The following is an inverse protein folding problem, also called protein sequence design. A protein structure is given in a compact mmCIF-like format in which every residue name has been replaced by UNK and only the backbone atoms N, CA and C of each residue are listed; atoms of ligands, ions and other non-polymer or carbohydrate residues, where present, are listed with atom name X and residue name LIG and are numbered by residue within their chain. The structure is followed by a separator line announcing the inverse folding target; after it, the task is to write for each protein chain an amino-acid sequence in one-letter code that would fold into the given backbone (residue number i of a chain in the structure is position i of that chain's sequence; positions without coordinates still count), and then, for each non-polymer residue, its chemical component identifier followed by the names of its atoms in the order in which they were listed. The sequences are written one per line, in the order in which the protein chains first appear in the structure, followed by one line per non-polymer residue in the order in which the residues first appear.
data_IF_968039802817
#
_entry.id   IF_968039802817
#
_cell.length_a   1.000
_cell.length_b   1.000
_cell.length_c   1.000
_cell.angle_alpha   90.00
_cell.angle_beta   90.00
_cell.angle_gamma   90.00
#
_symmetry.space_group_name_H-M   'P 1'
#
loop_
_entity.id
_entity.type
_entity.pdbx_description
1 polymer ?
#
# COMPACT_ATOMS: atom_id res chain seq x y z
N UNK A 1 -6.14 -6.91 -38.59
CA UNK A 1 -6.76 -6.02 -40.28
C UNK A 1 -7.89 -6.78 -40.74
N UNK A 2 -7.99 -8.69 -40.72
CA UNK A 2 -9.24 -8.97 -40.84
C UNK A 2 -10.60 -9.49 -40.38
N UNK A 3 -10.18 -9.02 -39.12
CA UNK A 3 -10.98 -9.58 -37.89
C UNK A 3 -12.19 -8.28 -37.76
N UNK A 4 -13.39 -8.59 -37.45
CA UNK A 4 -14.54 -7.68 -37.43
C UNK A 4 -14.44 -7.17 -36.23
N UNK A 5 -15.43 -5.77 -35.80
CA UNK A 5 -15.19 -5.38 -34.39
C UNK A 5 -13.99 -5.51 -33.13
N UNK A 6 -12.84 -5.13 -33.67
CA UNK A 6 -11.86 -5.00 -32.92
C UNK A 6 -11.58 -3.93 -32.21
N UNK A 7 -11.39 -3.63 -30.63
CA UNK A 7 -11.22 -2.96 -29.96
C UNK A 7 -10.19 -2.64 -29.00
N UNK A 8 -9.30 -4.13 -29.12
CA UNK A 8 -8.31 -4.44 -28.53
C UNK A 8 -6.99 -5.06 -29.33
N UNK A 9 -6.03 -4.23 -30.33
CA UNK A 9 -5.37 -4.86 -31.37
C UNK A 9 -4.35 -6.12 -30.68
N UNK A 10 -3.88 -6.86 -31.66
CA UNK A 10 -2.57 -7.58 -31.12
C UNK A 10 -2.21 -7.81 -32.05
N UNK A 11 -0.90 -7.10 -31.91
CA UNK A 11 0.72 -7.13 -32.51
C UNK A 11 2.16 -7.42 -31.89
N UNK A 12 3.42 -7.25 -32.71
CA UNK A 12 4.32 -7.71 -32.52
C UNK A 12 4.93 -7.87 -31.18
N UNK A 13 4.61 -6.45 -30.44
CA UNK A 13 4.69 -5.78 -28.97
C UNK A 13 3.93 -6.40 -27.90
N UNK A 14 2.87 -6.85 -27.99
CA UNK A 14 1.68 -7.41 -27.51
C UNK A 14 2.12 -8.98 -26.73
N UNK A 15 2.77 -8.79 -24.94
CA UNK A 15 2.62 -9.98 -24.33
C UNK A 15 1.10 -10.73 -24.41
N UNK A 16 0.94 -11.88 -23.94
CA UNK A 16 -0.34 -12.50 -23.78
C UNK A 16 -0.15 -13.66 -22.89
N UNK A 17 -1.19 -12.93 -22.01
CA UNK A 17 -1.55 -14.12 -20.17
C UNK A 17 -2.99 -14.66 -21.17
N UNK A 18 -2.97 -16.23 -20.67
CA UNK A 18 -3.74 -16.93 -21.00
C UNK A 18 -4.86 -17.21 -20.13
N UNK A 19 -6.23 -16.51 -19.63
CA UNK A 19 -7.15 -16.44 -18.75
C UNK A 19 -8.24 -17.01 -19.24
N UNK A 20 -8.55 -18.19 -19.86
CA UNK A 20 -9.78 -19.06 -20.25
C UNK A 20 -9.74 -20.17 -19.19
N UNK A 21 -11.05 -20.07 -18.67
CA UNK A 21 -11.31 -21.10 -17.35
C UNK A 21 -10.88 -20.29 -15.89
N UNK A 22 -10.52 -19.34 -16.27
CA UNK A 22 -10.03 -18.45 -14.75
C UNK A 22 -10.87 -17.46 -14.55
N UNK A 23 -11.13 -17.04 -12.98
CA UNK A 23 -11.53 -15.48 -12.71
C UNK A 23 -10.69 -14.96 -12.68
N UNK A 24 -9.90 -14.01 -13.41
CA UNK A 24 -9.70 -12.83 -13.31
C UNK A 24 -10.19 -11.93 -12.11
N UNK A 25 -9.54 -11.26 -11.12
CA UNK A 25 -10.48 -9.95 -10.32
C UNK A 25 -9.91 -9.12 -10.40
N UNK A 26 -9.69 -7.81 -9.62
CA UNK A 26 -8.74 -7.17 -8.56
C UNK A 26 -7.98 -7.45 -7.56
N UNK A 27 -6.82 -6.52 -7.47
CA UNK A 27 -6.41 -6.90 -6.13
C UNK A 27 -7.04 -6.66 -5.09
N UNK A 28 -7.21 -7.23 -3.95
CA UNK A 28 -7.22 -7.00 -2.93
C UNK A 28 -6.64 -5.49 -2.31
N UNK A 29 -7.16 -5.04 -1.46
CA UNK A 29 -6.85 -3.77 -0.92
C UNK A 29 -7.24 -3.60 0.79
N UNK A 30 -6.22 -3.82 1.43
CA UNK A 30 -6.33 -3.59 2.79
C UNK A 30 -5.93 -2.34 3.49
N UNK A 31 -6.96 -1.91 4.38
CA UNK A 31 -6.58 -0.32 4.88
C UNK A 31 -6.37 -0.38 6.25
N UNK A 32 -6.11 -1.40 7.11
CA UNK A 32 -6.19 -1.27 8.26
C UNK A 32 -4.39 -2.53 8.82
N UNK A 33 -3.78 -2.17 7.89
CA UNK A 33 -1.89 -2.74 8.19
C UNK A 33 -1.43 -2.34 9.85
N UNK A 34 -1.40 -2.93 10.07
CA UNK A 34 0.14 -2.63 11.34
C UNK A 34 1.36 -2.93 10.34
N UNK A 35 2.23 -1.72 10.57
CA UNK A 35 3.29 -2.82 9.56
C UNK A 35 4.66 -2.61 10.46
N UNK A 36 4.43 -4.15 11.15
CA UNK A 36 5.26 -4.62 12.38
C UNK A 36 6.03 -5.22 11.77
N UNK A 37 6.35 -6.17 10.50
CA UNK A 37 7.39 -6.68 9.86
C UNK A 37 7.39 -6.78 8.52
N UNK A 38 8.12 -6.64 7.53
CA UNK A 38 8.32 -6.32 6.14
C UNK A 38 7.59 -7.84 5.40
N UNK A 39 7.86 -8.92 6.46
CA UNK A 39 6.97 -10.16 5.48
C UNK A 39 5.75 -10.32 5.44
N UNK A 40 4.51 -9.14 6.14
CA UNK A 40 3.17 -8.97 5.47
C UNK A 40 3.38 -8.82 4.51
N UNK A 41 3.98 -8.01 3.99
CA UNK A 41 4.01 -7.71 2.42
C UNK A 41 3.60 -8.88 1.20
N UNK A 42 4.20 -10.31 1.72
CA UNK A 42 4.48 -11.50 0.91
C UNK A 42 3.66 -12.21 0.94
N UNK A 43 2.51 -12.29 2.45
CA UNK A 43 1.34 -13.12 2.93
C UNK A 43 0.79 -12.04 2.40
N UNK A 44 0.35 -10.74 2.27
CA UNK A 44 -0.49 -10.01 1.63
C UNK A 44 -0.77 -10.03 0.11
N UNK A 45 0.00 -10.27 -0.99
CA UNK A 45 0.48 -10.38 -2.15
C UNK A 45 0.05 -11.83 -2.41
N UNK A 46 0.34 -12.92 -1.69
CA UNK A 46 0.08 -14.22 -1.73
C UNK A 46 -1.81 -14.82 -1.90
N UNK A 47 -2.20 -13.66 -0.94
CA UNK A 47 -3.46 -13.75 -0.67
C UNK A 47 -4.31 -13.00 -2.10
N UNK A 48 -3.42 -12.51 -2.68
CA UNK A 48 -3.86 -11.48 -3.72
C UNK A 48 -4.19 -10.36 -3.09
N UNK A 49 -4.12 -9.67 -2.14
CA UNK A 49 -3.96 -7.91 -1.69
C UNK A 49 -2.49 -7.59 -2.62
N UNK A 50 -2.82 -6.58 -3.10
CA UNK A 50 -2.16 -5.55 -4.15
C UNK A 50 -2.29 -4.24 -3.53
N UNK A 51 -2.78 -4.17 -2.41
CA UNK A 51 -2.50 -2.60 -2.01
C UNK A 51 -2.52 -2.69 -0.70
N UNK A 52 -1.86 -1.82 0.24
CA UNK A 52 -2.00 -1.99 2.52
C UNK A 52 -1.70 -0.42 2.53
N UNK A 53 -2.68 0.07 3.06
CA UNK A 53 -2.57 1.09 3.88
C UNK A 53 -2.78 0.89 5.29
N UNK A 54 -1.68 1.54 5.97
CA UNK A 54 -2.01 1.11 7.29
C UNK A 54 -1.15 2.29 7.92
N UNK A 55 -0.38 2.07 9.06
CA UNK A 55 0.89 2.34 9.95
C UNK A 55 1.66 1.99 10.99
N UNK A 56 2.89 2.38 10.98
CA UNK A 56 4.00 1.61 11.45
C UNK A 56 5.24 1.59 11.78
N UNK A 57 6.17 1.51 12.63
CA UNK A 57 7.72 1.52 12.61
C UNK A 57 8.74 0.50 12.57
N UNK A 58 7.97 -0.52 12.18
CA UNK A 58 8.48 -2.24 12.49
C UNK A 58 7.87 -2.55 13.97
N UNK A 59 8.61 -3.42 14.75
CA UNK A 59 8.21 -4.38 16.25
C UNK A 59 8.19 -4.09 17.09
N UNK A 60 8.16 -2.39 17.33
CA UNK A 60 7.90 -1.29 18.51
C UNK A 60 6.70 -1.25 19.18
N UNK A 61 6.18 -1.33 20.52
CA UNK A 61 4.89 -1.60 21.11
C UNK A 61 3.61 -0.36 20.47
N UNK A 62 4.26 0.75 20.29
CA UNK A 62 3.08 1.91 19.51
C UNK A 62 2.39 1.15 18.16
N UNK A 63 3.61 0.23 17.07
CA UNK A 63 3.04 -0.31 15.94
C UNK A 63 1.88 -1.76 16.08
N UNK A 64 2.76 -2.21 17.62
CA UNK A 64 1.79 -3.20 17.45
C UNK A 64 0.17 -3.55 18.11
N UNK A 65 0.18 -1.91 18.78
CA UNK A 65 -1.31 -1.83 19.06
C UNK A 65 -2.08 -1.03 18.13
N UNK A 66 -1.47 -0.22 17.26
CA UNK A 66 -1.89 1.72 16.15
C UNK A 66 -1.06 0.98 15.18
N UNK A 67 -1.99 1.07 13.73
CA UNK A 67 -1.61 1.72 12.99
C UNK A 67 -0.91 2.95 12.77
N UNK A 68 -0.45 3.83 12.87
CA UNK A 68 0.47 4.74 13.15
C UNK A 68 2.01 4.51 12.95
N UNK A 69 2.12 5.52 11.67
CA UNK A 69 3.27 6.07 11.76
C UNK A 69 4.12 6.88 12.28
N UNK A 70 4.64 7.44 13.38
CA UNK A 70 4.37 8.66 13.97
C UNK A 70 5.60 9.76 13.82
N UNK A 71 5.35 10.78 13.30
CA UNK A 71 6.05 11.87 13.00
C UNK A 71 6.79 11.97 11.48
N UNK A 72 7.20 13.12 11.46
CA UNK A 72 7.80 13.57 9.57
C UNK A 72 9.18 12.38 9.40
N UNK A 73 10.00 11.93 10.58
CA UNK A 73 11.14 10.84 10.47
C UNK A 73 11.21 9.94 10.50
N UNK A 74 9.97 8.87 11.01
CA UNK A 74 9.72 7.87 10.89
C UNK A 74 8.33 7.83 9.41
N UNK A 75 7.81 8.54 8.94
CA UNK A 75 7.08 8.94 7.62
C UNK A 75 8.24 8.70 6.44
N UNK A 76 9.36 9.16 6.50
CA UNK A 76 10.41 9.42 5.09
C UNK A 76 10.68 8.09 5.32
N UNK A 77 11.55 7.38 6.21
CA UNK A 77 11.85 6.34 6.47
C UNK A 77 11.21 5.14 5.90
N UNK A 78 9.48 5.29 6.08
CA UNK A 78 9.01 3.80 6.06
C UNK A 78 8.81 3.98 4.51
N UNK A 79 8.57 5.31 3.98
CA UNK A 79 8.80 5.82 2.45
C UNK A 79 9.65 5.08 1.75
N UNK A 80 11.12 5.54 2.48
CA UNK A 80 12.16 4.93 1.52
C UNK A 80 11.99 3.30 1.81
N UNK A 81 11.91 2.66 2.67
CA UNK A 81 11.70 1.05 2.87
C UNK A 81 10.88 0.55 2.31
N UNK A 82 9.32 1.61 1.86
CA UNK A 82 8.96 1.17 0.77
C UNK A 82 9.40 1.04 -0.52
N UNK A 83 10.09 1.53 -1.15
CA UNK A 83 11.38 1.64 -2.57
C UNK A 83 11.56 0.51 -2.95
N UNK A 84 10.91 -0.53 -4.01
CA UNK A 84 11.56 -1.50 -4.41
C UNK A 84 10.06 -3.06 -3.43
N UNK A 85 9.44 -2.24 -3.23
CA UNK A 85 8.44 -4.02 -2.65
C UNK A 85 7.76 -3.33 -4.06
N UNK A 86 7.29 -4.65 -4.18
CA UNK A 86 6.06 -4.98 -5.31
C UNK A 86 4.61 -4.66 -4.94
N UNK A 87 4.32 -3.52 -3.68
CA UNK A 87 2.81 -3.80 -3.64
C UNK A 87 2.79 -2.10 -3.49
N UNK A 88 1.35 -1.82 -3.89
CA UNK A 88 1.18 -0.21 -3.44
C UNK A 88 0.98 0.22 -1.95
N UNK A 89 1.86 1.20 -1.32
CA UNK A 89 1.85 1.37 0.28
C UNK A 89 1.12 3.10 0.17
N UNK A 90 0.32 2.66 1.43
CA UNK A 90 -0.26 4.08 1.94
C UNK A 90 -0.06 4.24 3.56
N UNK A 91 0.71 5.06 4.10
CA UNK A 91 1.17 4.85 5.45
C UNK A 91 0.61 6.58 6.51
N UNK A 92 -0.29 6.06 7.69
CA UNK A 92 -1.32 6.28 8.44
C UNK A 92 -0.30 7.29 9.42
N UNK A 93 -0.71 8.22 9.64
CA UNK A 93 -0.03 9.45 10.81
C UNK A 93 -0.72 9.18 12.05
N UNK A 94 0.49 8.99 13.59
CA UNK A 94 -0.55 9.56 14.48
C UNK A 94 -1.56 10.83 14.39
N UNK A 95 -3.11 10.08 14.84
CA UNK A 95 -4.19 11.54 15.11
C UNK A 95 -4.56 11.78 16.62
N UNK A 96 -4.03 11.00 17.46
CA UNK A 96 -4.01 11.49 18.83
C UNK A 96 -3.38 13.31 19.07
N UNK A 97 -3.83 13.97 18.83
CA UNK A 97 -3.72 15.32 19.05
C UNK A 97 -4.49 16.15 19.61
N UNK A 98 -4.40 16.98 20.67
CA UNK A 98 -5.41 18.54 20.32
C UNK A 98 -5.36 19.60 19.59
N UNK A 99 -3.80 20.00 19.47
CA UNK A 99 -3.20 20.63 18.18
C UNK A 99 -3.19 20.42 16.87
N UNK A 100 -3.14 21.32 16.27
CA UNK A 100 -3.02 20.94 14.59
C UNK A 100 -1.71 20.60 13.90
N UNK A 101 -0.87 21.41 14.81
CA UNK A 101 0.77 21.39 14.09
C UNK A 101 1.21 20.21 13.99
N UNK A 102 1.08 19.34 14.94
CA UNK A 102 2.16 18.02 14.76
C UNK A 102 1.33 16.90 13.75
N UNK A 103 -0.34 17.33 13.82
CA UNK A 103 -1.15 16.44 12.63
C UNK A 103 -0.81 16.79 11.15
N UNK A 104 -0.40 18.27 10.86
CA UNK A 104 -0.10 19.07 9.41
C UNK A 104 1.21 18.32 9.35
N UNK A 105 2.30 18.31 9.99
CA UNK A 105 3.44 18.23 9.91
C UNK A 105 3.34 16.55 9.31
N UNK A 106 2.83 15.77 9.55
CA UNK A 106 2.84 14.46 9.59
C UNK A 106 1.95 14.17 8.23
N UNK A 107 1.36 14.83 7.81
CA UNK A 107 0.37 15.13 6.47
C UNK A 107 1.49 15.82 5.63
N UNK A 108 2.17 16.64 5.74
CA UNK A 108 3.24 17.01 4.96
C UNK A 108 4.26 16.07 4.63
N UNK A 109 4.41 15.22 5.88
CA UNK A 109 5.89 14.38 5.48
C UNK A 109 5.29 12.98 4.62
N UNK A 110 4.29 13.29 4.10
CA UNK A 110 3.72 11.41 3.56
C UNK A 110 2.25 11.04 3.92
N UNK A 111 1.94 11.10 5.09
CA UNK A 111 1.30 10.54 5.53
C UNK A 111 -0.50 10.81 4.92
N UNK A 112 -0.72 9.70 4.46
CA UNK A 112 -2.31 9.81 3.61
C UNK A 112 -3.77 10.13 4.31
N UNK A 113 -3.44 9.63 5.81
CA UNK A 113 -4.36 9.28 7.18
C UNK A 113 -4.04 9.76 7.95
N UNK A 114 -5.05 9.86 9.26
CA UNK A 114 -4.17 9.75 10.65
C UNK A 114 -5.12 8.85 11.30
N UNK A 115 -4.60 8.12 12.10
CA UNK A 115 -5.41 7.02 13.18
C UNK A 115 -5.62 8.01 13.98
N UNK A 116 -6.99 7.60 14.80
CA UNK A 116 -6.65 7.81 16.34
C UNK A 116 -7.52 6.33 16.95
#
# INVERSE_FOLDING_TARGET
DIQPNVTIAVGASIEVIAAEGMIPTAGGIDTHIHFICPQQIEEALMSGVTTMIGGGTGPATGTNATTCTPGAWYMERMLQAAEGLPINLGFLGKGNSSLPGPLDEQIRAGACGLKL
#
